data_IF_301182882097
#
_entry.id   IF_301182882097
#
_cell.length_a   1.000
_cell.length_b   1.000
_cell.length_c   1.000
_cell.angle_alpha   90.00
_cell.angle_beta   90.00
_cell.angle_gamma   90.00
#
_symmetry.space_group_name_H-M   'P 1'
#
loop_
_entity.id
_entity.type
_entity.pdbx_description
1 polymer ?
#
# COMPACT_ATOMS: atom_id res chain seq x y z
N UNK A 1 -15.35 2.36 -25.98
CA UNK A 1 -15.22 1.40 -24.89
C UNK A 1 -14.27 0.65 -23.66
N UNK A 2 -13.36 1.06 -24.10
CA UNK A 2 -11.98 0.39 -23.06
C UNK A 2 -11.14 1.71 -23.09
N UNK A 3 -11.63 3.04 -22.77
CA UNK A 3 -11.01 4.10 -22.01
C UNK A 3 -11.31 4.00 -20.23
N UNK A 4 -12.30 3.43 -20.43
CA UNK A 4 -12.95 3.85 -18.98
C UNK A 4 -12.01 2.49 -18.19
N UNK A 5 -11.81 1.34 -18.48
CA UNK A 5 -10.88 0.56 -17.45
C UNK A 5 -9.43 0.78 -17.51
N UNK A 6 -9.27 1.78 -18.38
CA UNK A 6 -7.36 2.11 -18.04
C UNK A 6 -7.28 3.62 -16.95
N UNK A 7 -8.26 3.95 -16.04
CA UNK A 7 -8.28 4.72 -15.12
C UNK A 7 -9.23 3.97 -14.02
N UNK A 8 -9.63 2.89 -14.42
CA UNK A 8 -10.03 1.83 -12.70
C UNK A 8 -8.95 1.23 -12.15
N UNK A 9 -8.34 1.93 -11.50
CA UNK A 9 -7.01 1.49 -10.73
C UNK A 9 -7.58 0.20 -9.35
N UNK A 10 -8.96 0.24 -9.34
CA UNK A 10 -9.44 -0.84 -8.17
C UNK A 10 -9.98 -2.24 -9.41
N UNK A 11 -10.39 -2.65 -9.84
CA UNK A 11 -10.70 -3.83 -11.30
C UNK A 11 -9.99 -3.91 -11.99
N UNK A 12 -8.76 -5.22 -11.99
CA UNK A 12 -8.71 -6.24 -10.71
C UNK A 12 -7.93 -5.26 -9.39
N UNK A 13 -8.55 -5.49 -8.30
CA UNK A 13 -7.11 -4.97 -7.03
C UNK A 13 -5.77 -5.32 -7.26
N UNK A 14 -5.62 -4.02 -7.10
CA UNK A 14 -4.01 -3.68 -7.25
C UNK A 14 -3.14 -4.25 -6.15
N UNK A 15 -2.27 -5.32 -5.80
CA UNK A 15 -1.52 -5.79 -4.86
C UNK A 15 -0.61 -4.23 -4.90
N UNK A 16 -0.90 -3.38 -4.02
CA UNK A 16 0.11 -2.11 -3.96
C UNK A 16 1.21 -2.37 -2.91
N UNK A 17 1.09 -3.40 -2.26
CA UNK A 17 2.38 -4.16 -0.96
C UNK A 17 3.54 -4.37 -2.19
N UNK A 18 2.99 -5.23 -3.43
CA UNK A 18 4.26 -5.84 -4.14
C UNK A 18 4.84 -4.79 -5.37
N UNK A 19 3.54 -3.70 -5.60
CA UNK A 19 3.93 -2.88 -6.78
C UNK A 19 5.20 -1.61 -5.21
N UNK A 20 4.69 -1.25 -4.36
CA UNK A 20 5.73 -0.90 -3.73
C UNK A 20 7.25 -1.16 -3.50
N UNK A 21 7.46 -2.68 -3.56
CA UNK A 21 8.81 -3.42 -3.58
C UNK A 21 9.11 -3.35 -5.35
N UNK A 22 8.67 -2.94 -6.22
CA UNK A 22 9.38 -2.82 -7.30
C UNK A 22 9.85 -1.38 -7.83
N UNK A 23 9.74 -0.58 -6.65
CA UNK A 23 10.25 0.57 -6.44
C UNK A 23 10.96 0.84 -5.26
N UNK A 24 11.50 -0.41 -4.64
CA UNK A 24 12.50 -0.57 -3.97
C UNK A 24 11.54 0.02 -2.23
N UNK A 25 10.62 0.33 -2.06
CA UNK A 25 9.61 0.63 -1.18
C UNK A 25 9.28 -0.50 -0.48
N UNK A 26 9.51 -0.49 0.78
CA UNK A 26 9.20 -1.62 1.97
C UNK A 26 7.46 -1.17 1.66
N UNK A 27 6.70 -2.45 1.68
CA UNK A 27 5.45 -2.98 1.65
C UNK A 27 4.67 -3.35 2.65
N UNK A 28 3.13 -2.89 3.43
CA UNK A 28 2.72 -3.97 4.42
C UNK A 28 1.23 -3.36 4.00
N UNK A 29 0.60 -4.83 4.01
CA UNK A 29 -0.73 -4.11 4.21
C UNK A 29 -1.88 -4.48 5.70
N UNK A 30 -2.67 -3.73 6.37
CA UNK A 30 -3.06 -3.92 7.70
C UNK A 30 -5.04 -3.72 7.33
N UNK A 31 -5.07 -4.29 8.50
CA UNK A 31 -6.39 -4.48 8.23
C UNK A 31 -7.21 -4.00 9.30
N UNK A 32 -6.60 -3.55 10.64
CA UNK A 32 -6.94 -2.97 11.36
C UNK A 32 -6.70 -1.35 12.03
N UNK A 33 -7.14 -0.54 12.73
CA UNK A 33 -6.59 0.46 13.24
C UNK A 33 -5.37 0.37 14.00
N UNK A 34 -5.31 -0.63 14.63
CA UNK A 34 -4.25 -1.02 15.87
C UNK A 34 -3.11 -1.62 15.01
N UNK A 35 -3.25 -2.25 13.99
CA UNK A 35 -2.07 -2.25 13.04
C UNK A 35 -1.50 -1.63 12.18
N UNK A 36 -2.36 -0.65 11.70
CA UNK A 36 -1.83 0.95 11.13
C UNK A 36 -1.28 1.28 11.89
N UNK A 37 -1.50 1.77 13.60
CA UNK A 37 -0.91 2.60 14.55
C UNK A 37 0.57 1.68 14.47
N UNK A 38 0.39 0.35 14.63
CA UNK A 38 1.93 -0.26 14.47
C UNK A 38 2.89 0.15 13.45
N UNK A 39 2.28 0.12 12.40
CA UNK A 39 3.01 -0.05 10.97
C UNK A 39 3.78 1.24 10.58
N UNK A 40 2.39 2.63 11.42
CA UNK A 40 2.93 3.65 11.05
C UNK A 40 4.39 4.15 12.57
N UNK A 41 4.06 4.03 13.39
CA UNK A 41 5.16 4.05 14.60
C UNK A 41 6.51 3.25 13.88
N UNK A 42 6.47 2.15 13.05
CA UNK A 42 7.51 1.74 12.94
C UNK A 42 7.89 2.45 11.86
N UNK A 43 7.55 2.78 10.41
CA UNK A 43 7.66 3.69 9.24
C UNK A 43 8.09 4.72 10.10
N UNK A 44 8.03 5.22 11.16
CA UNK A 44 8.62 6.86 11.30
C UNK A 44 9.91 6.58 12.15
N UNK A 45 10.31 5.35 12.56
CA UNK A 45 11.25 5.02 13.32
C UNK A 45 12.86 4.93 12.47
N UNK A 46 12.34 3.96 11.37
CA UNK A 46 13.21 3.39 10.20
C UNK A 46 12.83 4.55 8.96
N UNK A 47 14.28 4.64 8.82
CA UNK A 47 15.20 6.10 7.62
C UNK A 47 14.27 5.16 6.53
N UNK A 48 14.01 6.14 5.77
CA UNK A 48 13.07 6.00 4.40
C UNK A 48 11.89 5.56 3.86
N UNK A 49 11.70 5.31 2.27
CA UNK A 49 10.23 5.50 2.50
C UNK A 49 9.30 4.02 2.76
N UNK A 50 8.18 4.05 3.16
CA UNK A 50 7.44 3.03 3.38
C UNK A 50 6.09 2.99 2.71
N UNK A 51 5.64 2.02 2.04
CA UNK A 51 4.26 2.04 1.68
C UNK A 51 2.97 0.93 3.15
N UNK A 52 1.94 1.68 3.54
CA UNK A 52 1.31 1.41 3.79
C UNK A 52 -0.31 1.34 3.52
N UNK A 53 -0.47 -0.31 3.26
CA UNK A 53 -2.31 -0.23 2.32
C UNK A 53 -2.97 -0.34 3.50
N UNK A 54 -4.23 0.20 4.14
CA UNK A 54 -5.16 -0.06 4.54
C UNK A 54 -6.39 -0.22 4.09
N UNK A 55 -6.77 -1.60 4.65
CA UNK A 55 -8.05 -2.25 3.89
C UNK A 55 -8.72 -2.24 4.55
N UNK A 56 -10.27 -1.66 4.32
CA UNK A 56 -11.31 -1.35 4.81
C UNK A 56 -12.39 -2.34 4.58
#
# INVERSE_FOLDING_TARGET
PHARSLGDLGNPPIDWVSLARGFGVSGTSVATVGELRAALARSLAEPGPTLIEAVL
#
